data_IF_623289772654
#
_entry.id   IF_623289772654
#
_cell.length_a   1.000
_cell.length_b   1.000
_cell.length_c   1.000
_cell.angle_alpha   90.00
_cell.angle_beta   90.00
_cell.angle_gamma   90.00
#
_symmetry.space_group_name_H-M   'P 1'
#
loop_
_entity.id
_entity.type
_entity.pdbx_description
1 polymer ?
#
# COMPACT_ATOMS: atom_id res chain seq x y z
N UNK A 1 22.26 -6.56 14.98
CA UNK A 1 21.49 -5.77 13.89
C UNK A 1 20.81 -4.97 14.80
N UNK A 2 20.89 -4.03 14.99
CA UNK A 2 19.59 -2.99 15.81
C UNK A 2 18.06 -3.38 15.09
N UNK A 3 17.74 -3.87 15.35
CA UNK A 3 15.32 -3.65 15.11
C UNK A 3 15.41 -2.42 15.53
N UNK A 4 15.75 -1.62 13.89
CA UNK A 4 15.06 0.01 13.56
C UNK A 4 13.22 -1.00 13.58
N UNK A 5 12.57 0.06 15.40
CA UNK A 5 11.43 0.33 15.13
C UNK A 5 11.22 0.66 13.83
N UNK A 6 10.24 0.23 12.96
CA UNK A 6 9.84 0.59 11.53
C UNK A 6 8.41 1.21 12.21
N UNK A 7 7.91 2.42 11.17
CA UNK A 7 6.24 2.81 11.65
C UNK A 7 5.62 2.42 10.21
N UNK A 8 4.08 2.14 11.01
CA UNK A 8 3.31 1.84 9.71
C UNK A 8 2.91 3.14 9.17
N UNK A 9 2.64 2.89 7.80
CA UNK A 9 2.40 4.04 7.06
C UNK A 9 1.25 3.56 5.91
N UNK A 10 0.19 4.08 5.34
CA UNK A 10 -0.76 3.76 5.05
C UNK A 10 -0.48 4.61 3.56
N UNK A 11 -0.29 3.94 2.56
CA UNK A 11 -0.05 4.71 1.34
C UNK A 11 -1.24 4.94 0.18
N UNK A 12 -1.95 5.79 -0.01
CA UNK A 12 -2.77 5.82 -1.08
C UNK A 12 -2.50 5.96 -2.55
N UNK A 13 -2.71 5.44 -3.97
CA UNK A 13 -2.49 5.62 -4.95
C UNK A 13 -3.85 5.10 -5.82
N UNK A 14 -3.83 7.33 -6.27
CA UNK A 14 -5.52 6.91 -7.31
C UNK A 14 -4.80 6.98 -8.80
N UNK A 15 -5.55 6.13 -9.44
CA UNK A 15 -5.29 6.30 -10.76
C UNK A 15 -6.19 7.61 -11.81
N UNK A 16 -5.69 8.32 -12.45
CA UNK A 16 -6.58 9.45 -13.01
C UNK A 16 -7.84 8.75 -13.67
N UNK A 17 -7.74 7.40 -14.51
CA UNK A 17 -8.57 6.49 -15.12
C UNK A 17 -8.28 5.41 -14.51
N UNK A 18 -9.63 4.58 -14.50
CA UNK A 18 -9.60 3.11 -13.75
C UNK A 18 -10.00 2.27 -14.80
N UNK A 19 -9.13 1.20 -14.56
CA UNK A 19 -7.92 0.03 -15.19
C UNK A 19 -8.85 -0.59 -14.70
N UNK A 20 -8.59 -2.18 -16.00
CA UNK A 20 -9.50 -3.53 -15.48
C UNK A 20 -8.09 -4.24 -14.34
N UNK A 21 -8.86 -5.43 -13.52
CA UNK A 21 -7.99 -5.62 -13.05
C UNK A 21 -6.33 -6.35 -13.40
N UNK A 22 -6.81 -6.87 -14.83
CA UNK A 22 -5.61 -7.91 -15.34
C UNK A 22 -4.68 -6.09 -15.74
N UNK A 23 -4.53 -5.39 -15.86
CA UNK A 23 -4.18 -4.14 -16.47
C UNK A 23 -3.03 -3.87 -14.98
N UNK A 24 -4.37 -3.86 -13.98
CA UNK A 24 -3.61 -3.62 -12.20
C UNK A 24 -2.33 -4.95 -11.75
N UNK A 25 -2.81 -5.93 -11.68
CA UNK A 25 -1.81 -7.20 -11.43
C UNK A 25 -0.28 -6.86 -12.22
N UNK A 26 -0.67 -6.40 -13.91
CA UNK A 26 0.71 -6.22 -14.52
C UNK A 26 1.34 -5.60 -13.63
N UNK A 27 0.93 -4.24 -13.04
CA UNK A 27 1.50 -3.15 -12.11
C UNK A 27 1.86 -4.00 -10.58
N UNK A 28 1.04 -4.63 -10.84
CA UNK A 28 1.64 -5.09 -8.76
C UNK A 28 2.76 -6.21 -9.15
N UNK A 29 2.75 -6.67 -10.13
CA UNK A 29 4.76 -7.98 -10.34
C UNK A 29 5.92 -6.50 -10.45
N UNK A 30 5.22 -5.27 -11.01
CA UNK A 30 6.27 -4.42 -10.53
C UNK A 30 6.69 -3.56 -9.51
N UNK A 31 5.57 -3.71 -8.53
CA UNK A 31 5.77 -3.34 -6.94
C UNK A 31 6.23 -4.49 -6.64
N UNK A 32 6.34 -5.26 -6.77
CA UNK A 32 7.05 -7.05 -5.92
C UNK A 32 8.70 -6.29 -6.29
N UNK A 33 8.76 -6.75 -7.99
CA UNK A 33 10.42 -6.29 -7.90
C UNK A 33 11.12 -5.51 -7.36
N UNK A 34 10.49 -3.93 -7.70
CA UNK A 34 11.10 -2.53 -6.81
C UNK A 34 11.17 -2.87 -5.32
N UNK A 35 10.25 -3.74 -4.75
CA UNK A 35 10.50 -4.14 -3.07
C UNK A 35 12.03 -4.51 -2.87
N UNK A 36 12.31 -5.62 -3.60
CA UNK A 36 13.68 -6.41 -3.66
C UNK A 36 14.82 -5.38 -3.88
N UNK A 37 14.85 -4.56 -5.09
CA UNK A 37 15.96 -3.61 -5.47
C UNK A 37 15.66 -2.53 -4.23
N UNK A 38 15.27 -2.30 -3.51
CA UNK A 38 14.78 -1.21 -2.81
C UNK A 38 15.62 -1.80 -1.24
N UNK A 39 15.43 -2.77 -0.79
CA UNK A 39 16.19 -3.43 0.22
C UNK A 39 17.33 -4.07 0.19
N UNK A 40 17.78 -4.27 -1.67
CA UNK A 40 19.24 -4.48 -1.55
C UNK A 40 20.09 -3.20 -1.78
N UNK A 41 19.26 -1.94 -2.15
CA UNK A 41 20.06 -0.60 -2.00
C UNK A 41 20.03 -0.53 -0.11
N UNK A 42 19.53 -0.72 1.00
CA UNK A 42 19.82 -0.67 2.17
C UNK A 42 18.72 -0.07 2.92
N UNK A 43 17.36 0.37 2.34
CA UNK A 43 16.28 1.05 2.84
C UNK A 43 15.58 -0.08 3.69
N UNK A 44 15.56 0.63 5.13
CA UNK A 44 14.23 -0.86 5.29
C UNK A 44 13.21 -0.56 5.51
N UNK A 45 12.56 -1.01 4.48
CA UNK A 45 11.03 -0.98 4.44
C UNK A 45 10.35 -3.01 3.79
N UNK A 46 8.95 -2.61 4.25
CA UNK A 46 8.50 -3.67 4.50
C UNK A 46 6.61 -3.33 4.01
N UNK A 47 6.52 -4.50 2.93
CA UNK A 47 5.26 -4.48 2.74
C UNK A 47 4.17 -5.75 3.35
N UNK A 48 3.48 -5.17 4.34
CA UNK A 48 2.27 -5.73 5.20
C UNK A 48 1.22 -6.05 4.11
N UNK A 49 0.29 -5.50 3.49
CA UNK A 49 -0.80 -5.38 2.79
C UNK A 49 -1.42 -4.27 1.61
N UNK A 50 -2.13 -4.90 0.72
CA UNK A 50 -2.59 -4.19 0.09
C UNK A 50 -4.19 -4.13 0.08
N UNK A 51 -4.45 -3.33 -0.22
CA UNK A 51 -6.03 -3.11 -1.07
C UNK A 51 -6.36 -2.95 -2.16
N UNK A 52 -7.06 -3.49 -2.96
CA UNK A 52 -7.40 -2.55 -4.19
C UNK A 52 -8.86 -2.01 -3.56
N UNK A 53 -8.71 -0.86 -4.77
CA UNK A 53 -10.01 -0.18 -4.67
C UNK A 53 -10.72 -0.13 -6.22
N UNK A 54 -12.43 -0.60 -5.80
CA UNK A 54 -12.80 -0.19 -7.30
C UNK A 54 -14.22 0.23 -7.22
N UNK A 55 -14.58 0.54 -8.61
CA UNK A 55 -16.02 1.45 -8.25
C UNK A 55 -16.93 0.67 -8.75
N UNK A 56 -18.21 1.27 -8.61
CA UNK A 56 -19.60 0.42 -9.20
C UNK A 56 -19.61 -0.83 -10.41
N UNK A 57 -18.70 -0.38 -11.20
CA UNK A 57 -18.29 -1.22 -12.73
C UNK A 57 -17.51 -2.70 -12.24
N UNK A 58 -16.89 -2.26 -10.90
CA UNK A 58 -15.83 -3.06 -10.47
C UNK A 58 -14.79 -2.80 -11.22
N UNK A 59 -13.75 -1.71 -11.67
CA UNK A 59 -13.29 -0.60 -12.17
C UNK A 59 -12.08 -0.86 -11.26
N UNK A 60 -10.78 -1.01 -11.59
CA UNK A 60 -10.05 -0.51 -10.20
C UNK A 60 -9.64 1.27 -10.66
N UNK A 61 -9.76 1.55 -9.06
CA UNK A 61 -9.89 3.03 -9.27
C UNK A 61 -8.25 3.32 -8.38
N UNK A 62 -7.43 2.36 -7.46
CA UNK A 62 -6.63 2.37 -7.15
C UNK A 62 -5.87 1.45 -6.14
N UNK A 63 -5.40 1.79 -4.99
CA UNK A 63 -4.68 0.99 -4.06
C UNK A 63 -4.52 1.73 -2.79
N UNK A 64 -4.81 1.21 -1.80
CA UNK A 64 -4.13 1.35 -0.21
C UNK A 64 -3.40 0.18 -0.20
N UNK A 65 -2.19 0.67 0.58
CA UNK A 65 -1.05 -0.32 0.72
C UNK A 65 -0.58 -0.34 1.88
N UNK A 66 -0.40 -1.08 2.84
CA UNK A 66 0.41 -0.84 3.97
C UNK A 66 1.36 -0.92 4.56
N UNK A 67 2.81 -0.30 4.38
CA UNK A 67 3.54 -0.41 4.55
C UNK A 67 4.44 -0.09 6.15
N UNK A 68 5.46 -0.78 6.26
CA UNK A 68 6.29 -0.72 7.52
C UNK A 68 7.57 0.15 7.25
N UNK A 69 8.52 1.25 7.47
CA UNK A 69 9.33 1.91 7.43
C UNK A 69 10.21 2.67 8.37
N UNK A 70 11.01 3.23 8.08
CA UNK A 70 11.79 3.87 8.90
C UNK A 70 11.29 5.07 8.81
N UNK A 71 10.99 5.98 7.98
CA UNK A 71 10.68 6.95 7.52
C UNK A 71 9.75 7.14 6.05
N UNK A 72 8.80 8.23 6.37
CA UNK A 72 8.57 8.88 4.88
C UNK A 72 9.63 8.94 3.65
N UNK A 73 10.32 9.20 3.47
CA UNK A 73 11.68 9.12 2.46
C UNK A 73 11.85 7.68 2.09
N UNK A 74 12.14 6.76 2.87
CA UNK A 74 12.25 5.40 2.19
C UNK A 74 10.96 4.81 1.51
N UNK A 75 9.54 5.31 1.89
CA UNK A 75 8.71 5.05 0.85
C UNK A 75 8.54 5.72 0.60
N UNK A 76 8.82 7.28 -0.41
CA UNK A 76 9.06 7.87 -1.35
C UNK A 76 10.54 7.40 -2.58
N UNK A 77 11.39 7.06 -2.06
CA UNK A 77 12.31 6.15 -2.43
C UNK A 77 11.82 5.08 -3.63
N UNK A 78 11.16 4.11 -2.62
CA UNK A 78 10.55 3.06 -3.13
C UNK A 78 9.26 3.19 -4.42
N UNK A 79 8.48 4.46 -4.04
CA UNK A 79 7.72 4.93 -5.24
C UNK A 79 8.08 5.01 -6.74
N UNK A 80 9.53 5.91 -6.48
CA UNK A 80 10.52 6.49 -7.41
C UNK A 80 11.11 5.03 -8.23
N UNK A 81 11.61 4.23 -7.39
CA UNK A 81 12.33 3.19 -8.12
C UNK A 81 11.31 2.10 -8.84
N UNK A 82 10.05 2.01 -8.37
CA UNK A 82 8.88 1.13 -8.78
C UNK A 82 8.17 1.74 -9.96
N UNK A 83 8.37 3.10 -9.93
CA UNK A 83 7.82 4.19 -10.92
C UNK A 83 5.95 3.87 -10.92
N UNK A 84 5.96 4.08 -9.50
CA UNK A 84 4.48 4.08 -9.17
C UNK A 84 4.21 4.92 -7.91
N UNK A 85 3.70 6.19 -8.60
CA UNK A 85 3.95 7.80 -7.97
C UNK A 85 2.75 7.63 -6.22
N UNK A 86 3.04 8.17 -5.72
CA UNK A 86 2.18 8.26 -4.17
C UNK A 86 1.68 9.05 -4.62
N UNK A 87 0.11 8.96 -4.34
CA UNK A 87 -1.00 10.61 -4.39
C UNK A 87 -0.78 10.93 -2.99
N UNK A 88 -0.59 9.98 -1.76
CA UNK A 88 -0.70 10.55 -0.67
C UNK A 88 -0.35 9.20 0.59
N UNK A 89 0.78 9.62 1.55
CA UNK A 89 1.57 8.87 2.16
C UNK A 89 0.78 9.28 3.80
N UNK A 90 0.26 8.80 4.66
CA UNK A 90 -0.17 8.95 5.92
C UNK A 90 0.60 7.73 7.18
N UNK A 91 0.67 8.19 8.02
CA UNK A 91 0.95 7.60 9.54
C UNK A 91 -0.26 6.62 9.85
N UNK A 92 -0.30 5.50 10.01
CA UNK A 92 -1.35 4.45 10.27
C UNK A 92 -1.28 4.66 12.17
N UNK A 93 -2.77 5.00 12.45
CA UNK A 93 -3.16 5.15 13.55
C UNK A 93 -3.93 3.57 14.15
N UNK A 94 -4.05 4.17 15.62
CA UNK A 94 -4.59 2.72 16.01
C UNK A 94 -6.01 2.54 15.45
N UNK A 95 -6.44 1.33 14.82
CA UNK A 95 -7.97 0.77 13.91
C UNK A 95 -8.83 0.73 15.55
N UNK A 96 -10.03 1.61 14.61
CA UNK A 96 -11.09 1.23 15.45
C UNK A 96 -12.11 0.38 15.36
N UNK A 97 -12.49 -0.37 16.09
CA UNK A 97 -13.62 -1.50 15.86
C UNK A 97 -14.90 -0.94 15.07
N UNK A 98 -15.71 -1.36 14.67
CA UNK A 98 -16.67 -1.27 14.26
C UNK A 98 -18.25 -1.44 15.33
N UNK A 99 -19.06 -0.50 14.97
CA UNK A 99 -20.14 -0.68 15.71
C UNK A 99 -20.54 -1.86 15.33
N UNK A 100 -20.62 -3.08 16.67
CA UNK A 100 -21.24 -4.08 16.37
C UNK A 100 -22.91 -4.58 15.79
N UNK A 101 -23.11 -4.57 14.65
CA UNK A 101 -24.15 -5.28 14.13
C UNK A 101 -24.26 -6.63 15.67
N UNK A 102 -24.73 -6.69 16.24
CA UNK A 102 -25.37 -7.49 16.93
C UNK A 102 -27.02 -7.69 16.09
N UNK A 103 -26.88 -8.99 15.36
CA UNK A 103 -27.62 -9.29 14.73
C UNK A 103 -27.67 -10.75 15.17
N UNK A 104 -28.78 -10.96 16.28
CA UNK A 104 -29.26 -11.93 16.67
C UNK A 104 -29.99 -12.67 16.01
N UNK A 105 -29.64 -14.19 15.43
CA UNK A 105 -30.18 -14.81 14.48
C UNK A 105 -31.75 -15.26 15.27
N UNK A 106 -32.54 -15.01 14.67
CA UNK A 106 -34.11 -14.94 15.04
C UNK A 106 -34.45 -16.35 14.26
#
# INVERSE_FOLDING_TARGET
>A
MIDQELEDYLILRLLDQPVTHAERERASERSVAALDTVRDAGTDIEWVESEIMTNEDNEVTGTLCHFKAENEDALRDYADCAGLPITRIERRGQPVEGPYQSGDPQ
#
